data_IF_023390140607
#
_entry.id   IF_023390140607
#
_cell.length_a   1.000
_cell.length_b   1.000
_cell.length_c   1.000
_cell.angle_alpha   90.00
_cell.angle_beta   90.00
_cell.angle_gamma   90.00
#
_symmetry.space_group_name_H-M   'P 1'
#
loop_
_entity.id
_entity.type
_entity.pdbx_description
1 polymer ?
#
# COMPACT_ATOMS: atom_id res chain seq x y z
N UNK A 1 -44.38 -56.52 38.99
CA UNK A 1 -43.96 -57.36 37.89
C UNK A 1 -43.56 -57.14 36.20
N UNK A 2 -41.96 -57.37 35.93
CA UNK A 2 -41.87 -57.31 33.60
C UNK A 2 -41.99 -56.24 33.23
N UNK A 3 -41.24 -55.59 33.00
CA UNK A 3 -40.53 -55.39 31.91
C UNK A 3 -41.19 -55.75 30.36
N UNK A 4 -40.74 -54.57 29.29
CA UNK A 4 -39.49 -54.35 29.10
C UNK A 4 -39.34 -52.92 28.37
N UNK A 5 -38.40 -52.75 27.87
CA UNK A 5 -37.62 -51.60 26.68
C UNK A 5 -37.86 -51.46 25.87
N UNK A 6 -38.54 -49.89 25.00
CA UNK A 6 -37.65 -49.60 23.79
C UNK A 6 -36.92 -48.18 24.10
N UNK A 7 -35.54 -48.35 24.36
CA UNK A 7 -34.62 -47.98 23.27
C UNK A 7 -34.44 -46.90 22.48
N UNK A 8 -33.53 -46.34 23.05
CA UNK A 8 -32.93 -45.52 22.02
C UNK A 8 -33.96 -44.34 21.25
N UNK A 9 -34.07 -43.09 21.55
CA UNK A 9 -34.45 -41.77 21.09
C UNK A 9 -33.53 -40.75 21.77
N UNK A 10 -32.67 -41.46 22.93
CA UNK A 10 -32.16 -40.19 23.55
C UNK A 10 -30.48 -40.31 22.71
N UNK A 11 -30.72 -39.39 21.25
CA UNK A 11 -29.85 -39.00 20.58
C UNK A 11 -29.41 -37.21 20.92
N UNK A 12 -28.68 -37.86 21.82
CA UNK A 12 -27.64 -36.78 21.90
C UNK A 12 -27.45 -35.86 21.19
N UNK A 13 -27.67 -34.44 21.55
CA UNK A 13 -27.93 -33.41 20.82
C UNK A 13 -26.02 -33.17 21.07
N UNK A 14 -25.66 -33.87 20.39
CA UNK A 14 -24.00 -33.70 20.60
C UNK A 14 -24.05 -31.83 20.53
N UNK A 15 -22.78 -31.49 20.70
CA UNK A 15 -22.64 -30.01 20.47
C UNK A 15 -21.63 -30.35 18.94
N UNK A 16 -22.57 -29.61 17.80
CA UNK A 16 -21.79 -29.28 16.88
C UNK A 16 -21.27 -27.95 17.17
N UNK A 17 -21.28 -27.67 18.33
CA UNK A 17 -19.88 -26.33 18.45
C UNK A 17 -18.95 -27.05 17.93
N UNK A 18 -18.75 -26.96 16.42
CA UNK A 18 -17.60 -26.53 15.80
C UNK A 18 -16.88 -25.32 16.22
N UNK A 19 -16.51 -25.14 17.62
CA UNK A 19 -15.48 -24.19 17.80
C UNK A 19 -14.30 -24.75 17.00
N UNK A 20 -14.35 -24.31 15.62
CA UNK A 20 -12.91 -24.14 14.86
C UNK A 20 -12.22 -23.17 15.92
N UNK A 21 -11.26 -23.86 16.17
CA UNK A 21 -10.32 -22.94 17.34
C UNK A 21 -9.74 -22.22 15.91
N UNK A 22 -9.93 -20.79 15.25
CA UNK A 22 -9.63 -19.60 14.89
C UNK A 22 -8.54 -19.45 15.73
N UNK A 23 -7.15 -20.05 15.11
CA UNK A 23 -6.00 -19.47 15.97
C UNK A 23 -6.36 -17.64 15.90
N UNK A 24 -6.08 -17.66 16.84
CA UNK A 24 -6.36 -15.48 17.51
C UNK A 24 -5.49 -14.88 16.41
N UNK A 25 -6.86 -14.42 15.41
CA UNK A 25 -6.44 -13.69 14.09
C UNK A 25 -5.45 -12.65 14.76
N UNK A 26 -4.02 -12.40 14.63
CA UNK A 26 -2.91 -11.88 15.16
C UNK A 26 -2.99 -10.53 13.92
N UNK A 27 -3.77 -9.44 14.41
CA UNK A 27 -4.23 -8.75 13.83
C UNK A 27 -2.57 -8.40 13.13
N UNK A 28 -2.60 -7.76 11.86
CA UNK A 28 -1.57 -8.15 10.97
C UNK A 28 -2.07 -5.97 10.70
N UNK A 29 -1.13 -5.57 10.79
CA UNK A 29 -0.79 -4.38 10.36
C UNK A 29 -0.33 -3.65 9.01
N UNK A 30 -1.39 -3.51 8.07
CA UNK A 30 -0.53 -2.91 6.71
C UNK A 30 -0.16 -1.21 6.77
N UNK A 31 0.75 -0.66 6.25
CA UNK A 31 1.49 -0.19 6.19
C UNK A 31 2.14 0.28 4.49
N UNK A 32 1.73 1.42 3.58
CA UNK A 32 1.71 1.42 2.31
C UNK A 32 3.06 2.97 2.73
N UNK A 33 4.18 2.93 1.97
CA UNK A 33 5.21 3.66 2.17
C UNK A 33 5.68 4.12 0.99
N UNK A 34 6.31 5.29 0.29
CA UNK A 34 7.04 5.75 -0.56
C UNK A 34 8.47 5.27 -1.07
N UNK A 35 8.43 4.66 -1.72
CA UNK A 35 10.15 4.31 -2.29
C UNK A 35 10.99 5.63 -2.12
N UNK A 36 12.08 4.82 -2.33
CA UNK A 36 13.50 6.08 -1.33
C UNK A 36 12.64 6.86 -0.11
N UNK A 37 11.85 6.88 0.32
CA UNK A 37 11.58 7.77 1.28
C UNK A 37 11.51 7.35 2.83
N UNK A 38 11.37 7.42 3.68
CA UNK A 38 11.72 7.01 4.88
C UNK A 38 10.13 6.91 5.26
N UNK A 39 10.16 5.23 6.12
CA UNK A 39 8.95 4.81 6.55
C UNK A 39 9.18 4.14 7.81
N UNK A 40 7.83 4.20 8.61
CA UNK A 40 7.38 3.89 10.48
C UNK A 40 6.62 2.41 10.17
N UNK A 41 7.60 1.34 10.83
CA UNK A 41 7.07 -0.08 11.12
C UNK A 41 6.27 0.39 12.66
N UNK A 42 5.21 0.37 12.79
CA UNK A 42 4.74 0.87 14.06
C UNK A 42 4.84 -0.98 14.77
N UNK A 43 5.19 -0.78 16.29
CA UNK A 43 5.47 -2.05 17.24
C UNK A 43 5.00 -1.24 18.53
N UNK A 44 4.63 -1.85 19.18
CA UNK A 44 4.09 -1.05 20.60
C UNK A 44 3.97 -2.70 21.73
N UNK A 45 4.93 -2.28 22.93
CA UNK A 45 4.42 -3.31 23.85
C UNK A 45 4.74 -3.03 25.27
N UNK A 46 4.36 -3.69 26.50
CA UNK A 46 4.42 -3.12 27.53
C UNK A 46 5.21 -2.86 28.15
N UNK A 47 5.43 -2.01 28.81
CA UNK A 47 6.56 -1.32 29.84
C UNK A 47 7.05 -2.48 30.52
N UNK A 48 8.68 -2.51 30.68
CA UNK A 48 8.66 -3.41 31.42
C UNK A 48 10.49 -3.02 31.90
N UNK A 49 11.06 -3.23 33.06
CA UNK A 49 12.73 -2.83 33.19
C UNK A 49 13.69 -3.01 32.71
N UNK A 50 13.63 -4.20 31.84
CA UNK A 50 14.20 -4.96 30.73
C UNK A 50 13.61 -5.34 29.41
N UNK A 51 14.13 -5.02 28.19
CA UNK A 51 13.47 -4.92 27.06
C UNK A 51 14.31 -5.47 26.15
N UNK A 52 13.62 -6.61 24.99
CA UNK A 52 14.77 -6.83 24.24
C UNK A 52 13.75 -6.78 23.04
N UNK A 53 14.38 -5.72 21.90
CA UNK A 53 13.48 -5.81 20.76
C UNK A 53 14.53 -6.26 19.48
N UNK A 54 13.40 -7.77 18.79
CA UNK A 54 13.88 -7.68 17.74
C UNK A 54 12.85 -7.45 16.28
N UNK A 55 13.60 -7.12 15.26
CA UNK A 55 12.59 -6.63 13.86
C UNK A 55 13.47 -8.11 13.42
N UNK A 56 12.13 -8.61 12.59
CA UNK A 56 12.69 -9.99 11.39
C UNK A 56 12.25 -9.56 10.56
N UNK A 57 12.87 -9.88 8.82
CA UNK A 57 12.30 -10.02 7.90
C UNK A 57 12.21 -11.35 6.97
N UNK A 58 11.70 -12.18 6.47
CA UNK A 58 11.56 -13.36 5.69
C UNK A 58 13.13 -14.19 6.83
N UNK A 59 13.26 -14.38 7.87
CA UNK A 59 14.33 -14.86 8.88
C UNK A 59 15.69 -13.75 8.76
N UNK A 60 15.65 -12.74 8.14
CA UNK A 60 16.93 -12.39 7.99
C UNK A 60 16.80 -11.05 9.09
N UNK A 61 18.23 -10.79 10.29
CA UNK A 61 18.09 -9.54 10.97
C UNK A 61 17.71 -8.22 10.74
N UNK A 62 16.88 -7.32 10.80
CA UNK A 62 16.45 -6.26 10.06
C UNK A 62 16.99 -5.70 11.12
N UNK A 63 16.70 -5.55 12.94
CA UNK A 63 17.72 -4.49 13.91
C UNK A 63 17.12 -5.26 15.40
N UNK A 64 18.54 -5.02 15.98
CA UNK A 64 18.17 -5.99 17.25
C UNK A 64 18.71 -4.53 18.46
N UNK A 65 17.91 -4.88 19.66
CA UNK A 65 18.44 -3.66 20.64
C UNK A 65 18.08 -4.41 21.88
N UNK A 66 18.97 -4.70 23.05
CA UNK A 66 18.85 -4.98 24.05
C UNK A 66 20.51 -4.50 24.77
N UNK A 67 20.17 -4.52 25.95
CA UNK A 67 21.25 -3.73 27.14
C UNK A 67 21.49 -2.91 26.99
N UNK A 68 20.16 -1.71 26.98
CA UNK A 68 20.20 -0.41 26.68
C UNK A 68 20.81 0.64 25.23
N UNK A 69 21.13 -0.64 23.87
CA UNK A 69 21.79 -0.20 22.95
C UNK A 69 21.73 -1.09 21.97
N UNK A 70 21.86 -0.58 20.24
CA UNK A 70 21.92 -1.07 19.24
C UNK A 70 22.84 -2.51 19.28
N UNK A 71 22.48 -3.69 18.24
CA UNK A 71 23.13 -5.00 18.68
C UNK A 71 23.05 -5.35 16.97
N UNK A 72 24.11 -4.66 16.11
CA UNK A 72 24.06 -4.36 14.52
C UNK A 72 24.80 -5.28 13.65
N UNK A 73 25.79 -6.06 14.96
CA UNK A 73 26.72 -6.65 14.88
C UNK A 73 25.98 -7.85 13.66
N UNK A 74 25.08 -8.46 14.17
CA UNK A 74 24.75 -9.73 12.84
C UNK A 74 23.28 -9.55 12.41
N UNK A 75 23.24 -7.65 11.95
CA UNK A 75 22.09 -7.05 11.14
C UNK A 75 22.50 -7.13 9.73
N UNK A 76 21.83 -8.13 9.09
CA UNK A 76 22.02 -8.14 7.70
C UNK A 76 21.88 -7.24 6.92
N UNK A 77 23.05 -7.40 5.89
CA UNK A 77 23.67 -6.10 5.33
C UNK A 77 22.60 -5.31 4.34
N UNK A 78 21.43 -5.58 4.00
CA UNK A 78 20.63 -4.79 3.89
C UNK A 78 20.09 -4.04 4.28
N UNK A 79 19.89 -3.68 5.49
CA UNK A 79 19.33 -2.88 6.44
C UNK A 79 20.07 -2.15 7.06
N UNK A 80 21.12 -2.32 6.97
CA UNK A 80 22.95 -1.69 7.29
C UNK A 80 22.71 0.04 6.66
N UNK A 81 22.80 0.76 8.10
CA UNK A 81 22.12 2.08 7.93
C UNK A 81 21.22 2.94 7.14
N UNK A 82 20.32 1.31 7.31
CA UNK A 82 18.71 2.13 7.23
C UNK A 82 17.76 1.93 8.28
N UNK A 83 18.15 1.47 9.20
CA UNK A 83 17.55 1.51 10.56
C UNK A 83 17.49 1.91 11.43
N UNK A 84 16.50 2.54 12.39
CA UNK A 84 16.45 3.10 13.98
C UNK A 84 15.52 2.66 14.40
N UNK A 85 15.68 2.68 16.04
CA UNK A 85 14.01 3.21 16.81
C UNK A 85 14.71 4.02 16.91
N UNK A 86 13.22 4.37 17.65
CA UNK A 86 12.24 5.38 18.74
C UNK A 86 13.06 5.46 19.99
N UNK A 87 14.82 5.79 20.83
CA UNK A 87 15.40 5.66 21.40
C UNK A 87 14.79 5.81 22.57
N UNK A 88 14.17 7.33 22.78
CA UNK A 88 13.48 7.91 23.56
C UNK A 88 12.32 7.21 23.98
N UNK A 89 12.09 6.84 23.26
CA UNK A 89 10.11 6.52 23.33
C UNK A 89 10.49 4.79 23.49
N UNK A 90 11.15 3.83 23.55
CA UNK A 90 11.00 2.64 24.64
C UNK A 90 10.74 2.90 25.39
N UNK A 91 11.02 3.34 26.12
CA UNK A 91 10.59 3.75 27.63
C UNK A 91 9.11 3.73 28.23
N UNK A 92 8.60 4.23 27.25
CA UNK A 92 7.10 4.35 26.96
C UNK A 92 6.17 3.26 26.04
N UNK A 93 6.56 2.12 25.50
CA UNK A 93 6.65 0.79 24.90
C UNK A 93 6.52 1.20 23.71
N UNK A 94 7.12 1.94 23.14
CA UNK A 94 7.64 2.29 21.88
C UNK A 94 8.64 1.24 21.10
N UNK A 95 8.45 0.37 20.21
CA UNK A 95 9.89 -0.43 19.35
C UNK A 95 9.18 0.18 18.35
N UNK A 96 8.80 0.73 17.79
CA UNK A 96 8.17 1.42 16.13
C UNK A 96 10.31 0.87 15.66
N UNK A 97 10.34 1.09 14.06
CA UNK A 97 11.55 0.60 13.36
C UNK A 97 10.90 1.75 12.14
N UNK A 98 12.26 3.10 12.59
CA UNK A 98 12.02 3.77 11.44
C UNK A 98 13.14 2.74 10.43
N UNK A 99 12.36 2.79 8.94
CA UNK A 99 13.61 2.60 7.59
C UNK A 99 13.71 3.15 6.60
N UNK A 100 15.16 3.77 6.50
CA UNK A 100 14.68 4.87 5.02
C UNK A 100 15.44 4.32 3.96
N UNK A 101 15.19 5.33 3.11
CA UNK A 101 15.50 4.71 1.24
C UNK A 101 14.65 3.40 1.41
N UNK A 102 13.34 3.20 1.54
CA UNK A 102 12.86 1.92 1.20
C UNK A 102 12.56 1.74 0.06
N UNK A 103 13.13 0.36 -0.46
CA UNK A 103 12.90 -0.74 -1.72
C UNK A 103 11.87 -1.26 -2.02
N UNK A 104 11.86 -1.22 -3.24
CA UNK A 104 10.43 -2.38 -3.96
C UNK A 104 10.72 -3.54 -2.96
N UNK A 105 12.21 -4.56 -2.93
CA UNK A 105 11.80 -5.60 -2.11
C UNK A 105 12.03 -5.35 -1.19
N UNK A 106 11.43 -4.45 -0.21
CA UNK A 106 11.27 -4.22 1.16
C UNK A 106 10.55 -4.38 1.68
N UNK A 107 9.23 -4.86 1.02
CA UNK A 107 7.64 -5.01 0.70
C UNK A 107 7.73 -6.79 1.28
N UNK A 108 6.23 -6.38 2.14
CA UNK A 108 6.14 -7.78 3.04
C UNK A 108 6.15 -7.96 4.50
N UNK A 109 6.09 -9.23 4.72
CA UNK A 109 5.71 -8.84 6.32
C UNK A 109 7.08 -9.42 6.89
N UNK A 110 7.07 -8.45 8.18
CA UNK A 110 7.94 -8.19 8.88
C UNK A 110 7.34 -8.13 10.38
N UNK A 111 8.22 -8.85 11.15
CA UNK A 111 7.67 -9.34 12.66
C UNK A 111 8.74 -8.61 13.79
N UNK A 112 7.86 -8.13 14.28
CA UNK A 112 8.59 -7.28 15.86
C UNK A 112 8.59 -8.70 17.02
N UNK A 113 9.25 -9.14 17.36
CA UNK A 113 9.45 -9.84 18.45
C UNK A 113 9.93 -8.87 20.30
N UNK A 114 9.09 -8.39 21.01
CA UNK A 114 9.43 -7.71 22.34
C UNK A 114 9.64 -8.84 23.62
N UNK A 115 10.88 -8.95 24.18
CA UNK A 115 11.04 -9.73 24.90
C UNK A 115 11.16 -8.95 26.46
N UNK A 116 10.12 -8.85 27.32
CA UNK A 116 9.89 -8.25 28.76
C UNK A 116 10.35 -9.19 29.85
N UNK A 117 10.80 -9.00 30.75
CA UNK A 117 10.58 -9.82 31.98
C UNK A 117 9.28 -10.95 32.45
N UNK A 118 8.38 -10.09 31.79
CA UNK A 118 7.18 -11.11 31.98
C UNK A 118 7.08 -11.77 31.11
N UNK A 119 6.63 -11.35 29.81
CA UNK A 119 6.52 -12.13 28.39
C UNK A 119 7.22 -12.15 27.64
N UNK A 120 7.33 -12.60 26.19
CA UNK A 120 7.48 -12.14 25.12
C UNK A 120 6.08 -12.07 24.15
N UNK A 121 6.39 -11.18 23.01
CA UNK A 121 5.13 -10.73 22.62
C UNK A 121 5.51 -10.17 20.76
N UNK A 122 5.03 -10.77 20.14
CA UNK A 122 4.69 -10.65 18.46
C UNK A 122 3.99 -10.17 18.15
N UNK A 123 4.26 -9.17 17.20
CA UNK A 123 3.43 -8.66 16.36
C UNK A 123 4.15 -8.30 15.13
N UNK A 124 2.95 -8.74 14.14
CA UNK A 124 3.06 -8.63 12.75
C UNK A 124 2.66 -7.27 11.50
N UNK A 125 3.79 -6.71 10.79
CA UNK A 125 3.79 -5.26 10.05
C UNK A 125 3.75 -5.57 8.50
N UNK A 126 2.69 -5.70 7.22
CA UNK A 126 2.42 -5.78 6.63
C UNK A 126 3.06 -4.15 5.51
N UNK A 127 4.30 -4.15 4.91
CA UNK A 127 5.10 -2.92 4.44
C UNK A 127 4.34 -3.45 2.51
N UNK A 128 4.04 -2.12 2.33
CA UNK A 128 3.70 -2.17 1.30
C UNK A 128 4.21 -1.09 0.42
N UNK A 129 4.75 -1.12 -0.78
CA UNK A 129 5.60 0.17 -1.06
C UNK A 129 5.08 0.46 -2.55
N UNK A 130 5.08 1.89 -2.70
CA UNK A 130 4.14 2.64 -3.59
C UNK A 130 4.97 3.35 -4.54
N UNK A 131 5.07 3.93 -5.17
CA UNK A 131 5.72 5.03 -6.66
C UNK A 131 4.76 5.14 -7.68
N UNK A 132 3.61 6.75 -7.30
CA UNK A 132 3.19 7.01 -8.11
C UNK A 132 3.42 8.60 -9.51
N UNK A 133 4.32 8.31 -9.61
CA UNK A 133 5.38 9.54 -10.59
C UNK A 133 4.69 9.55 -11.65
N UNK A 134 3.72 10.15 -11.96
CA UNK A 134 3.18 9.78 -13.96
C UNK A 134 3.39 11.33 -14.93
N UNK A 135 3.67 10.97 -15.57
CA UNK A 135 4.17 12.08 -16.60
C UNK A 135 2.90 12.04 -17.72
N UNK A 136 2.14 13.09 -18.27
CA UNK A 136 1.23 13.08 -19.18
C UNK A 136 1.77 14.55 -19.86
N UNK A 137 1.62 14.27 -21.24
CA UNK A 137 1.93 15.22 -22.79
C UNK A 137 0.56 14.74 -23.62
N UNK A 138 0.10 16.16 -24.23
CA UNK A 138 -0.72 16.11 -25.28
C UNK A 138 0.49 16.77 -26.48
N UNK A 139 0.42 16.38 -27.38
CA UNK A 139 0.96 16.65 -29.03
C UNK A 139 -0.09 16.48 -30.15
N UNK A 140 -0.45 17.43 -30.50
CA UNK A 140 -1.45 17.35 -31.34
C UNK A 140 -2.74 16.80 -31.02
N UNK A 141 -3.23 15.50 -31.86
CA UNK A 141 -4.37 15.02 -31.18
C UNK A 141 -3.94 13.41 -30.43
N UNK A 142 -2.31 13.24 -30.26
CA UNK A 142 -1.97 12.23 -29.70
C UNK A 142 -1.54 12.81 -27.87
N UNK A 143 -2.60 11.78 -27.02
CA UNK A 143 -2.03 11.66 -25.91
C UNK A 143 -1.23 10.47 -25.20
N UNK A 144 -0.62 11.38 -24.79
CA UNK A 144 1.21 10.16 -23.79
C UNK A 144 0.81 10.24 -22.75
N UNK A 145 0.46 9.31 -21.82
CA UNK A 145 1.04 8.97 -20.15
C UNK A 145 1.70 8.45 -20.20
N UNK A 146 2.90 8.42 -19.65
CA UNK A 146 4.54 7.25 -19.19
C UNK A 146 4.69 7.73 -17.79
N UNK A 147 5.24 7.12 -17.14
CA UNK A 147 5.78 6.75 -15.93
C UNK A 147 7.70 6.17 -16.23
N UNK A 148 8.30 6.53 -15.09
CA UNK A 148 9.54 6.07 -14.78
C UNK A 148 9.55 5.88 -13.74
N UNK A 149 9.36 4.33 -13.76
CA UNK A 149 9.53 3.37 -12.38
C UNK A 149 8.34 3.61 -11.38
N UNK A 150 7.12 3.21 -12.00
CA UNK A 150 5.90 2.66 -11.26
C UNK A 150 5.74 1.89 -10.87
N UNK A 151 5.76 1.54 -9.56
CA UNK A 151 5.14 0.56 -8.93
C UNK A 151 3.94 0.42 -7.60
N UNK A 152 3.38 -0.48 -7.58
CA UNK A 152 3.10 -1.72 -8.37
C UNK A 152 3.05 -1.85 -9.82
N UNK A 153 2.96 -2.98 -10.59
CA UNK A 153 2.71 -3.01 -11.95
C UNK A 153 1.09 -2.10 -12.33
N UNK A 154 0.76 -1.33 -12.97
CA UNK A 154 -0.51 -1.08 -13.19
C UNK A 154 -0.78 -1.29 -14.45
N UNK A 155 -2.84 -1.85 -14.31
CA UNK A 155 -3.22 -1.76 -15.64
C UNK A 155 -3.53 -0.31 -16.27
N UNK A 156 -3.59 -0.74 -17.80
CA UNK A 156 -3.34 0.60 -18.57
C UNK A 156 -5.16 0.72 -19.27
N UNK A 157 -5.76 1.14 -18.59
CA UNK A 157 -7.32 1.41 -19.41
C UNK A 157 -7.67 3.03 -19.89
N UNK A 158 -7.57 3.21 -21.12
CA UNK A 158 -8.45 4.04 -21.76
C UNK A 158 -10.24 3.62 -21.72
N UNK A 159 -10.57 5.17 -21.81
CA UNK A 159 -12.49 5.08 -21.89
C UNK A 159 -12.49 6.31 -22.31
N UNK A 160 -14.12 6.97 -22.96
CA UNK A 160 -14.17 8.06 -23.33
C UNK A 160 -15.47 8.38 -22.79
N UNK A 161 -15.76 9.57 -22.98
CA UNK A 161 -17.56 9.72 -22.61
C UNK A 161 -17.41 10.82 -24.22
N UNK A 162 -18.85 10.89 -24.78
CA UNK A 162 -19.16 9.35 -24.81
C UNK A 162 -19.14 7.88 -25.20
N UNK A 163 -18.95 7.22 -24.83
CA UNK A 163 -18.65 5.95 -24.67
C UNK A 163 -18.42 5.46 -26.12
N UNK A 164 -16.84 5.31 -27.09
CA UNK A 164 -16.87 4.98 -28.26
C UNK A 164 -17.56 3.84 -28.57
N UNK A 165 -18.13 3.64 -29.53
CA UNK A 165 -18.56 2.40 -29.84
C UNK A 165 -17.50 0.97 -30.82
N UNK A 166 -16.11 2.53 -31.03
CA UNK A 166 -15.00 1.39 -32.08
C UNK A 166 -13.67 1.51 -30.74
N UNK A 167 -13.06 0.29 -30.93
CA UNK A 167 -11.79 0.14 -30.04
C UNK A 167 -11.46 1.26 -29.93
N UNK A 168 -10.83 1.84 -28.97
CA UNK A 168 -9.84 2.70 -29.07
C UNK A 168 -8.53 2.09 -29.62
N UNK A 169 -8.22 2.95 -30.39
CA UNK A 169 -6.37 2.69 -31.43
C UNK A 169 -5.41 3.25 -29.97
N UNK A 170 -4.86 2.46 -29.14
CA UNK A 170 -4.23 2.97 -28.45
C UNK A 170 -3.04 1.61 -28.17
N UNK A 171 -1.62 2.17 -27.76
CA UNK A 171 -0.34 1.65 -28.06
C UNK A 171 0.34 1.60 -26.22
N UNK A 172 0.07 0.80 -25.52
CA UNK A 172 0.62 0.47 -24.19
C UNK A 172 2.06 -0.12 -24.89
N UNK A 173 3.23 0.00 -23.39
CA UNK A 173 3.85 -0.41 -23.65
C UNK A 173 4.37 -0.75 -22.02
N UNK A 174 5.19 -1.52 -21.41
CA UNK A 174 5.03 -1.57 -20.05
C UNK A 174 6.49 -2.62 -19.62
N UNK A 175 7.39 -2.01 -19.31
CA UNK A 175 8.86 -2.40 -18.94
C UNK A 175 8.76 -3.04 -17.58
N UNK A 176 9.58 -4.41 -17.32
CA UNK A 176 10.18 -4.25 -15.91
C UNK A 176 12.07 -3.69 -15.80
N UNK A 177 12.27 -3.08 -15.07
CA UNK A 177 13.72 -2.20 -14.93
C UNK A 177 14.28 -3.70 -13.50
N UNK A 178 15.61 -3.85 -13.49
CA UNK A 178 16.18 -4.16 -12.62
C UNK A 178 15.78 -3.95 -11.37
N UNK A 179 15.50 -2.80 -11.30
CA UNK A 179 14.88 -2.77 -9.70
C UNK A 179 13.49 -3.02 -9.15
N UNK A 180 12.87 -3.92 -10.26
CA UNK A 180 11.77 -4.22 -10.19
C UNK A 180 10.54 -3.33 -10.15
N UNK A 181 10.75 -1.97 -10.39
CA UNK A 181 9.79 -1.07 -11.21
C UNK A 181 9.57 -1.14 -12.47
N UNK A 182 7.98 -0.40 -13.17
CA UNK A 182 7.87 -0.57 -13.84
C UNK A 182 7.80 0.99 -14.78
N UNK A 183 8.71 0.84 -15.82
CA UNK A 183 8.61 1.92 -16.87
C UNK A 183 7.13 1.83 -18.10
N UNK A 184 6.42 2.60 -17.89
CA UNK A 184 4.95 2.60 -18.62
C UNK A 184 5.04 3.55 -19.75
N UNK A 185 4.05 3.11 -21.13
CA UNK A 185 3.92 4.11 -21.85
C UNK A 185 2.71 3.92 -22.39
N UNK A 186 1.30 4.90 -22.82
CA UNK A 186 0.20 4.25 -23.27
C UNK A 186 -0.27 5.73 -24.18
N UNK A 187 -0.08 5.74 -25.22
CA UNK A 187 -0.81 6.63 -26.08
C UNK A 187 -2.07 6.52 -26.64
N UNK A 188 -2.62 7.08 -26.60
CA UNK A 188 -4.29 7.38 -27.32
C UNK A 188 -4.21 8.51 -28.65
N UNK A 189 -4.73 8.13 -29.59
CA UNK A 189 -5.25 8.89 -30.90
C UNK A 189 -6.51 9.55 -30.83
N UNK A 190 -6.75 10.74 -30.88
CA UNK A 190 -7.87 11.78 -30.77
C UNK A 190 -8.83 11.32 -32.33
N UNK A 191 -9.65 11.00 -32.75
CA UNK A 191 -10.48 11.27 -34.18
C UNK A 191 -11.93 12.33 -34.53
N UNK A 192 -11.96 12.66 -33.07
CA UNK A 192 -13.15 13.37 -33.15
C UNK A 192 -12.71 14.45 -31.92
N UNK A 193 -12.92 15.87 -32.02
CA UNK A 193 -13.10 16.93 -31.17
C UNK A 193 -14.09 17.27 -30.05
N UNK A 194 -14.80 16.25 -29.59
CA UNK A 194 -15.80 16.55 -28.46
C UNK A 194 -15.93 15.77 -27.70
N UNK A 195 -14.52 14.94 -27.28
CA UNK A 195 -14.31 13.38 -26.52
C UNK A 195 -13.26 13.72 -25.49
N UNK A 196 -14.20 13.53 -24.22
CA UNK A 196 -13.53 13.34 -23.15
C UNK A 196 -12.96 12.59 -22.93
N UNK A 197 -11.62 12.41 -22.74
CA UNK A 197 -10.97 11.00 -22.28
C UNK A 197 -10.27 10.72 -20.66
N UNK A 198 -10.56 9.28 -20.51
CA UNK A 198 -9.82 8.75 -19.33
C UNK A 198 -8.13 7.94 -19.41
N UNK A 199 -7.54 7.80 -18.56
CA UNK A 199 -6.75 6.71 -18.36
C UNK A 199 -6.73 6.04 -17.03
N UNK A 200 -7.53 5.21 -17.04
CA UNK A 200 -7.29 4.50 -15.61
C UNK A 200 -5.95 3.72 -15.41
N UNK A 201 -5.38 4.23 -14.32
CA UNK A 201 -4.04 3.52 -13.64
C UNK A 201 -4.71 2.52 -12.66
N UNK A 202 -4.68 1.01 -12.78
CA UNK A 202 -5.08 0.28 -11.30
C UNK A 202 -4.19 -0.38 -11.23
N UNK A 203 -3.47 -0.25 -10.18
CA UNK A 203 -2.42 -0.88 -9.40
C UNK A 203 -2.99 -2.04 -8.88
N UNK A 204 -2.62 -3.75 -8.81
CA UNK A 204 -3.05 -4.80 -8.69
C UNK A 204 -3.04 -5.15 -7.52
N UNK A 205 -2.77 -4.00 -6.66
CA UNK A 205 -2.51 -4.79 -5.19
C UNK A 205 -3.43 -3.61 -4.25
N UNK A 206 -3.63 -2.41 -5.01
CA UNK A 206 -4.49 -0.79 -4.50
C UNK A 206 -5.18 -0.68 -5.36
N UNK A 207 -6.49 -0.34 -4.53
CA UNK A 207 -7.73 0.90 -5.55
C UNK A 207 -7.03 2.54 -5.67
N UNK A 208 -5.99 2.47 -6.23
CA UNK A 208 -5.41 3.94 -6.49
C UNK A 208 -6.23 3.59 -8.21
N UNK A 209 -7.11 4.53 -7.97
CA UNK A 209 -7.31 4.84 -9.50
C UNK A 209 -7.01 6.39 -9.94
N UNK A 210 -6.34 6.98 -10.80
CA UNK A 210 -5.89 8.25 -11.40
C UNK A 210 -6.81 8.45 -12.44
N UNK A 211 -7.45 9.31 -12.41
CA UNK A 211 -8.57 9.56 -13.39
C UNK A 211 -8.09 10.92 -14.33
N UNK A 212 -7.21 10.61 -15.44
CA UNK A 212 -7.06 11.89 -15.71
C UNK A 212 -8.55 12.11 -17.04
N UNK A 213 -8.79 13.33 -16.69
CA UNK A 213 -9.91 13.65 -17.42
C UNK A 213 -9.41 15.18 -18.52
N UNK A 214 -9.26 14.46 -19.78
CA UNK A 214 -9.51 16.13 -21.15
C UNK A 214 -10.66 16.24 -21.74
N UNK A 215 -10.85 17.47 -21.48
CA UNK A 215 -11.61 18.35 -22.60
C UNK A 215 -10.94 19.18 -23.60
N UNK A 216 -11.97 18.98 -24.69
CA UNK A 216 -11.33 19.75 -25.57
C UNK A 216 -11.63 21.20 -25.30
N UNK A 217 -10.39 21.87 -25.50
CA UNK A 217 -10.19 23.48 -24.77
C UNK A 217 -10.29 23.29 -23.52
N UNK A 218 -9.61 22.72 -22.84
CA UNK A 218 -8.83 22.90 -21.54
C UNK A 218 -7.82 21.63 -21.11
N UNK A 219 -6.87 22.50 -20.14
CA UNK A 219 -5.84 22.10 -20.20
C UNK A 219 -5.48 20.88 -19.34
N UNK A 220 -5.40 19.90 -19.30
CA UNK A 220 -4.65 18.78 -18.20
C UNK A 220 -5.15 18.62 -17.09
N UNK A 221 -5.50 18.57 -16.45
CA UNK A 221 -6.39 18.60 -15.02
C UNK A 221 -6.04 17.21 -14.62
N UNK A 222 -4.54 16.96 -13.90
CA UNK A 222 -4.45 16.53 -12.71
C UNK A 222 -5.04 15.91 -11.67
N UNK A 223 -5.97 15.62 -11.43
CA UNK A 223 -7.28 15.45 -10.33
C UNK A 223 -5.94 14.44 -9.15
N UNK A 224 -5.46 14.59 -8.17
CA UNK A 224 -4.96 14.02 -7.39
C UNK A 224 -6.13 13.44 -6.18
N UNK A 225 -6.91 12.24 -6.22
CA UNK A 225 -7.42 11.55 -5.42
C UNK A 225 -7.07 11.14 -4.26
N UNK A 226 -7.29 11.90 -2.95
CA UNK A 226 -6.55 11.33 -2.07
C UNK A 226 -7.89 10.04 -1.60
N UNK A 227 -7.21 9.07 -0.71
CA UNK A 227 -7.75 8.30 0.03
C UNK A 227 -9.30 8.05 0.21
N UNK A 228 -9.77 7.23 -0.13
CA UNK A 228 -10.96 6.45 0.53
C UNK A 228 -10.93 5.07 1.14
N UNK A 229 -10.96 5.59 2.29
CA UNK A 229 -11.49 4.40 3.34
C UNK A 229 -12.57 4.13 3.59
N UNK A 230 -13.43 3.55 2.96
CA UNK A 230 -14.75 3.17 3.57
C UNK A 230 -14.80 1.94 4.59
N UNK A 231 -14.70 1.97 5.62
CA UNK A 231 -15.25 1.19 6.87
C UNK A 231 -17.04 2.40 7.85
N UNK A 232 -17.54 1.52 7.72
CA UNK A 232 -18.77 2.32 8.45
C UNK A 232 -19.40 3.47 7.64
N UNK A 233 -20.96 3.41 7.56
CA UNK A 233 -21.87 4.35 7.27
C UNK A 233 -21.95 5.43 7.54
N UNK A 234 -21.86 6.47 7.13
CA UNK A 234 -23.17 7.80 6.99
C UNK A 234 -22.37 7.79 5.49
N UNK A 235 -23.71 8.56 4.82
CA UNK A 235 -24.01 9.25 3.70
C UNK A 235 -23.54 10.77 4.04
N UNK A 236 -22.40 11.39 3.50
CA UNK A 236 -22.20 13.02 3.18
C UNK A 236 -21.58 13.52 2.12
N UNK A 237 -23.08 14.11 1.28
CA UNK A 237 -22.54 15.06 -0.11
C UNK A 237 -22.06 16.41 0.40
N UNK A 238 -20.54 16.51 -0.19
CA UNK A 238 -19.95 18.01 -0.16
C UNK A 238 -19.62 18.48 -1.25
N UNK A 239 -20.44 19.00 -1.87
CA UNK A 239 -20.34 20.41 -2.31
C UNK A 239 -18.80 20.96 -2.18
N UNK A 240 -18.35 21.45 -3.00
CA UNK A 240 -17.04 22.53 -3.48
C UNK A 240 -15.72 21.88 -2.94
N UNK A 241 -14.44 21.21 -4.41
CA UNK A 241 -13.50 21.45 -3.97
C UNK A 241 -12.94 22.66 -4.51
N UNK A 242 -11.91 23.72 -3.28
CA UNK A 242 -11.33 24.83 -4.43
C UNK A 242 -10.32 24.84 -5.04
N UNK A 243 -10.46 25.52 -5.86
CA UNK A 243 -8.87 25.76 -6.97
C UNK A 243 -7.82 25.80 -6.04
N UNK A 244 -6.83 25.24 -6.74
CA UNK A 244 -5.03 25.54 -6.86
C UNK A 244 -4.69 25.06 -7.77
N UNK A 245 -5.26 25.71 -8.91
CA UNK A 245 -4.45 25.77 -10.38
C UNK A 245 -2.97 26.80 -10.42
N UNK A 246 -1.84 25.66 -10.37
CA UNK A 246 -0.30 26.27 -10.43
C UNK A 246 -0.60 26.82 -11.95
N UNK A 247 -0.90 27.46 -12.28
CA UNK A 247 0.14 28.44 -13.54
C UNK A 247 0.89 28.76 -13.33
N UNK A 248 1.91 27.94 -14.24
CA UNK A 248 3.21 28.26 -14.85
C UNK A 248 3.21 28.43 -16.20
N UNK A 249 3.23 30.44 -16.15
CA UNK A 249 3.25 30.86 -17.66
C UNK A 249 4.75 31.06 -17.35
N UNK A 250 5.76 30.69 -18.40
CA UNK A 250 6.76 30.87 -19.35
C UNK A 250 6.01 31.39 -20.59
N UNK A 251 6.31 32.45 -20.42
CA UNK A 251 6.76 33.53 -21.77
C UNK A 251 8.24 33.46 -22.00
N UNK A 252 8.41 32.49 -23.65
CA UNK A 252 9.56 33.15 -24.11
C UNK A 252 9.14 34.33 -25.22
N UNK A 253 10.04 35.66 -24.76
CA UNK A 253 9.85 36.42 -25.94
C UNK A 253 10.82 36.96 -26.95
N UNK A 254 10.46 36.73 -27.97
CA UNK A 254 11.32 37.32 -29.54
C UNK A 254 10.31 38.27 -30.03
#
# INVERSE_FOLDING_TARGET
MSGMNFSVLLVTFLWNLSLTWSLPDVAETEVSCAFMERCILPCSFQVAPQVIIHWNYLGLCVHSYYDNQDQLEHQHRRYRDRTSLFKEQISRGNASLQLTGVKVQDEGRYQCCTGTTNENDYSFINLKVNVHKVNIQQVENRITCSSEGIYPQPELTWSTTPPSNIKLHSTSTVQQTEEQLYNISSSLILSHTSTICFLKLQMIDDILTVNVIFTTYQKVVQTKMKHLIVQGSVMFVLTKMLTSATIIHKYDAV
#
